data_IF_146128416747
#
_entry.id   IF_146128416747
#
_cell.length_a   1.000
_cell.length_b   1.000
_cell.length_c   1.000
_cell.angle_alpha   90.00
_cell.angle_beta   90.00
_cell.angle_gamma   90.00
#
_symmetry.space_group_name_H-M   'P 1'
#
loop_
_entity.id
_entity.type
_entity.pdbx_description
1 polymer ?
#
# COMPACT_ATOMS: atom_id res chain seq x y z
N UNK A 1 8.45 19.33 31.57
CA UNK A 1 8.38 18.11 30.79
C UNK A 1 7.20 18.49 29.66
N UNK A 2 8.04 18.99 28.60
CA UNK A 2 7.35 19.00 27.40
C UNK A 2 7.17 17.88 26.06
N UNK A 3 6.05 17.03 26.41
CA UNK A 3 6.04 15.86 25.14
C UNK A 3 6.15 16.34 24.28
N UNK A 4 7.08 16.97 23.25
CA UNK A 4 6.78 16.73 21.99
C UNK A 4 6.59 15.55 21.14
N UNK A 5 5.08 16.04 20.81
CA UNK A 5 4.34 14.83 19.53
C UNK A 5 5.29 15.10 18.51
N UNK A 6 6.43 14.28 17.86
CA UNK A 6 6.63 14.14 16.63
C UNK A 6 5.85 14.22 15.62
N UNK A 7 6.05 14.82 14.20
CA UNK A 7 5.15 14.47 13.16
C UNK A 7 4.84 13.62 12.96
N UNK A 8 3.72 12.79 12.88
CA UNK A 8 3.23 11.78 12.40
C UNK A 8 3.31 12.11 10.69
N UNK A 9 4.00 11.17 9.92
CA UNK A 9 4.55 11.02 8.72
C UNK A 9 3.46 11.19 7.89
N UNK A 10 2.59 12.14 7.42
CA UNK A 10 1.39 11.98 6.88
C UNK A 10 1.46 10.53 5.96
N UNK A 11 0.23 9.88 6.34
CA UNK A 11 -0.16 8.96 5.18
C UNK A 11 -0.79 9.09 4.33
N UNK A 12 -0.37 8.65 2.72
CA UNK A 12 -1.17 9.09 1.82
C UNK A 12 -2.07 7.94 1.40
N UNK A 13 -3.14 8.42 0.62
CA UNK A 13 -3.96 7.21 -0.34
C UNK A 13 -3.84 7.94 -1.39
N UNK A 14 -3.73 6.65 -2.50
CA UNK A 14 -3.75 6.57 -3.80
C UNK A 14 -5.04 5.19 -4.57
N UNK A 15 -5.51 5.47 -5.07
CA UNK A 15 -6.29 4.57 -6.57
C UNK A 15 -5.52 3.95 -7.35
N UNK A 16 -5.23 2.48 -7.67
CA UNK A 16 -4.61 1.98 -8.57
C UNK A 16 -5.79 1.47 -9.37
N UNK A 17 -5.47 1.23 -10.33
CA UNK A 17 -6.50 0.75 -11.60
C UNK A 17 -6.01 -0.64 -12.16
N UNK A 18 -6.73 -1.60 -12.89
CA UNK A 18 -6.25 -2.84 -13.52
C UNK A 18 -4.99 -2.10 -14.74
N UNK A 19 -4.58 -1.25 -14.82
CA UNK A 19 -3.64 -1.05 -16.22
C UNK A 19 -2.47 0.13 -15.72
N UNK A 20 -2.59 0.68 -14.26
CA UNK A 20 -1.95 1.78 -13.92
C UNK A 20 -1.16 1.39 -12.70
N UNK A 21 0.06 2.16 -12.38
CA UNK A 21 1.25 1.64 -12.11
C UNK A 21 1.31 2.92 -11.18
N UNK A 22 1.21 2.92 -9.77
CA UNK A 22 1.62 4.35 -9.18
C UNK A 22 2.86 3.73 -8.35
N UNK A 23 3.46 5.02 -8.12
CA UNK A 23 4.55 4.81 -6.82
C UNK A 23 3.98 5.46 -5.60
N UNK A 24 4.13 4.53 -4.98
CA UNK A 24 4.05 4.58 -3.60
C UNK A 24 5.46 4.34 -2.06
N UNK A 25 6.01 5.24 -1.90
CA UNK A 25 6.74 5.47 -1.05
C UNK A 25 8.08 5.56 -2.09
N UNK A 26 8.67 4.29 -1.50
CA UNK A 26 10.03 3.78 -3.24
C UNK A 26 9.43 2.49 -4.05
N UNK A 27 7.78 2.12 -3.68
CA UNK A 27 7.82 0.84 -4.36
C UNK A 27 6.99 1.51 -5.37
N UNK A 28 7.21 0.85 -6.44
CA UNK A 28 6.20 0.65 -7.37
C UNK A 28 4.97 -0.66 -7.05
N UNK A 29 3.65 0.19 -7.71
CA UNK A 29 2.73 -0.95 -7.26
C UNK A 29 1.38 -0.71 -8.29
N UNK A 30 1.14 -2.07 -8.80
CA UNK A 30 0.22 -1.98 -10.29
C UNK A 30 -0.75 -2.80 -9.72
N UNK A 31 -1.93 -2.68 -10.62
CA UNK A 31 -3.28 -3.46 -10.15
C UNK A 31 -3.38 -4.19 -11.67
N UNK A 32 -3.36 -5.54 -11.93
CA UNK A 32 -3.70 -6.28 -12.49
C UNK A 32 -4.99 -6.95 -13.02
N UNK A 33 -5.89 -7.06 -11.86
CA UNK A 33 -7.30 -7.21 -11.74
C UNK A 33 -7.80 -7.32 -10.52
N UNK A 34 -9.27 -7.02 -10.82
CA UNK A 34 -9.96 -6.54 -9.52
C UNK A 34 -11.07 -7.57 -9.78
N UNK A 35 -11.83 -8.53 -9.15
CA UNK A 35 -12.96 -10.07 -9.04
C UNK A 35 -13.50 -9.63 -8.49
N UNK A 36 -14.89 -10.27 -8.37
CA UNK A 36 -15.41 -10.75 -7.37
C UNK A 36 -15.14 -12.49 -7.65
N UNK A 37 -14.32 -12.91 -5.86
CA UNK A 37 -14.22 -14.52 -5.65
C UNK A 37 -15.74 -14.84 -5.80
N UNK A 38 -16.07 -16.40 -6.84
CA UNK A 38 -16.91 -16.59 -6.96
C UNK A 38 -17.42 -17.78 -5.73
N UNK A 39 -16.51 -18.25 -5.16
CA UNK A 39 -16.55 -18.78 -4.01
C UNK A 39 -17.11 -18.54 -2.63
N UNK A 40 -16.47 -17.15 -2.30
CA UNK A 40 -16.48 -16.22 -1.13
C UNK A 40 -17.37 -15.24 -1.52
N UNK A 41 -17.82 -14.92 -2.58
CA UNK A 41 -18.38 -13.49 -3.07
C UNK A 41 -17.78 -12.57 -2.88
N UNK A 42 -16.83 -12.42 -2.39
CA UNK A 42 -16.34 -11.41 -1.58
C UNK A 42 -15.15 -10.38 -2.82
N UNK A 43 -14.91 -9.24 -3.05
CA UNK A 43 -13.82 -8.66 -3.51
C UNK A 43 -12.34 -9.01 -3.70
N UNK A 44 -11.75 -9.44 -4.30
CA UNK A 44 -10.56 -9.45 -4.69
C UNK A 44 -9.60 -8.90 -5.74
N UNK A 45 -8.37 -8.36 -5.70
CA UNK A 45 -7.48 -8.23 -6.57
C UNK A 45 -6.19 -8.52 -6.65
N UNK A 46 -5.44 -8.59 -7.95
CA UNK A 46 -3.99 -8.76 -7.92
C UNK A 46 -3.14 -7.88 -8.19
N UNK A 47 -2.10 -7.14 -7.07
CA UNK A 47 -0.91 -6.59 -6.99
C UNK A 47 0.10 -6.72 -7.16
N UNK A 48 0.83 -6.25 -8.18
CA UNK A 48 1.88 -6.36 -8.62
C UNK A 48 2.99 -5.51 -7.89
N UNK A 49 4.09 -5.78 -6.94
CA UNK A 49 4.48 -4.59 -6.41
C UNK A 49 6.08 -4.82 -6.51
N UNK A 50 6.86 -3.65 -7.01
CA UNK A 50 8.28 -3.83 -7.37
C UNK A 50 8.77 -2.43 -6.08
N UNK A 51 9.73 -3.64 -4.99
CA UNK A 51 9.48 -2.74 -3.67
C UNK A 51 10.82 -2.05 -3.60
N UNK A 52 11.08 -0.94 -2.98
CA UNK A 52 12.62 -0.37 -3.21
C UNK A 52 14.16 -0.94 -3.62
N UNK A 53 13.94 -2.07 -3.13
CA UNK A 53 14.95 -2.87 -3.44
C UNK A 53 14.99 -3.84 -4.07
N UNK A 54 14.31 -3.57 -5.00
CA UNK A 54 13.93 -4.37 -6.34
C UNK A 54 13.25 -5.70 -6.24
N UNK A 55 12.32 -6.41 -4.82
CA UNK A 55 12.09 -6.98 -4.37
C UNK A 55 10.76 -6.99 -5.51
N UNK A 56 10.09 -7.90 -6.41
CA UNK A 56 9.04 -8.34 -6.81
C UNK A 56 8.10 -9.51 -6.35
N UNK A 57 6.71 -8.94 -6.10
CA UNK A 57 5.71 -9.68 -5.17
C UNK A 57 4.46 -9.41 -6.53
N UNK A 58 3.78 -10.98 -6.58
CA UNK A 58 2.37 -10.90 -6.99
C UNK A 58 1.35 -11.37 -5.69
N UNK A 59 0.80 -10.18 -5.38
CA UNK A 59 -0.43 -10.71 -4.36
C UNK A 59 -1.61 -10.63 -4.67
N UNK A 60 -2.29 -12.00 -4.51
CA UNK A 60 -3.91 -11.42 -4.21
C UNK A 60 -4.22 -11.19 -3.27
N UNK A 61 -4.73 -10.07 -2.73
CA UNK A 61 -5.65 -9.29 -1.81
C UNK A 61 -6.68 -9.08 -1.45
N UNK A 62 -7.38 -8.80 -0.26
CA UNK A 62 -8.68 -8.28 0.08
C UNK A 62 -8.82 -7.17 0.90
N UNK A 63 -9.89 -6.46 0.50
CA UNK A 63 -10.24 -5.06 1.35
C UNK A 63 -9.64 -5.50 3.20
N UNK A 64 -9.01 -4.57 3.77
CA UNK A 64 -8.45 -4.85 5.11
C UNK A 64 -7.02 -5.44 4.89
N UNK A 65 -6.56 -6.47 3.88
CA UNK A 65 -4.99 -6.51 4.04
C UNK A 65 -4.30 -5.83 3.81
N UNK A 66 -3.30 -5.88 4.46
CA UNK A 66 -1.99 -5.22 5.49
C UNK A 66 -0.81 -5.85 4.13
N UNK A 67 0.55 -5.10 3.98
CA UNK A 67 1.41 -5.38 2.91
C UNK A 67 2.55 -4.94 3.45
N UNK A 68 3.66 -5.59 3.96
CA UNK A 68 4.68 -4.93 4.51
C UNK A 68 5.74 -4.80 2.99
N UNK A 69 5.88 -3.22 3.02
CA UNK A 69 7.26 -3.12 2.20
C UNK A 69 8.44 -2.45 3.15
N UNK A 70 9.37 -2.33 2.34
CA UNK A 70 10.51 -2.15 2.76
C UNK A 70 10.92 -1.02 3.86
N UNK A 71 9.88 0.28 3.17
CA UNK A 71 9.64 1.64 3.46
C UNK A 71 8.15 2.02 4.24
N UNK A 72 7.62 0.99 4.16
CA UNK A 72 6.88 0.85 5.22
C UNK A 72 5.63 -0.10 4.78
N UNK A 73 4.20 0.35 5.54
CA UNK A 73 2.82 -0.39 5.42
C UNK A 73 1.69 0.21 3.73
N UNK A 74 1.65 -1.16 3.00
CA UNK A 74 0.35 -0.78 2.79
C UNK A 74 -0.96 -1.65 2.97
N UNK A 75 -1.98 -0.29 3.29
CA UNK A 75 -3.10 -1.38 3.60
C UNK A 75 -4.05 -0.94 2.09
N UNK A 76 -5.11 -2.19 1.86
CA UNK A 76 -5.94 -2.12 1.29
C UNK A 76 -7.18 -1.68 1.95
N UNK A 77 -7.26 -0.54 1.62
CA UNK A 77 -8.88 0.25 1.95
C UNK A 77 -10.11 -0.22 1.30
N UNK A 78 -10.03 -0.47 0.17
CA UNK A 78 -11.01 -0.64 -1.46
C UNK A 78 -10.91 -1.37 -2.27
N UNK A 79 -11.42 -2.32 -2.76
CA UNK A 79 -11.26 -3.76 -4.07
C UNK A 79 -12.71 -2.73 -4.76
N UNK A 80 -12.77 -2.29 -5.79
CA UNK A 80 -13.37 -1.90 -6.86
C UNK A 80 -13.41 -2.80 -7.93
N UNK A 81 -14.42 -3.88 -7.90
CA UNK A 81 -14.32 -5.27 -8.73
C UNK A 81 -15.02 -4.33 -10.16
N UNK A 82 -14.84 -4.72 -11.28
CA UNK A 82 -16.09 -4.05 -12.26
C UNK A 82 -17.15 -3.62 -11.86
N UNK A 83 -17.09 -2.59 -11.94
CA UNK A 83 -18.27 -1.74 -11.26
C UNK A 83 -18.31 -0.36 -12.07
N UNK A 84 -19.21 -0.75 -13.82
CA UNK A 84 -19.84 0.31 -14.35
C UNK A 84 -20.66 1.68 -14.17
N UNK A 85 -20.30 2.56 -14.36
CA UNK A 85 -19.85 3.11 -15.26
C UNK A 85 -17.95 3.50 -14.84
N UNK A 86 -17.62 3.25 -13.74
CA UNK A 86 -16.29 3.03 -13.41
C UNK A 86 -15.67 2.15 -13.50
N UNK A 87 -14.56 2.26 -13.87
CA UNK A 87 -12.74 0.88 -14.14
C UNK A 87 -12.40 0.58 -12.82
N UNK A 88 -12.26 -0.87 -13.05
CA UNK A 88 -12.16 -1.41 -12.02
C UNK A 88 -10.60 -0.84 -11.20
N UNK A 89 -10.43 -1.53 -9.75
CA UNK A 89 -9.39 -0.79 -9.18
C UNK A 89 -8.98 -0.93 -8.14
N UNK A 90 -8.38 -0.44 -6.98
CA UNK A 90 -7.91 -0.56 -5.65
C UNK A 90 -7.44 0.33 -5.07
N UNK A 91 -7.89 1.12 -4.25
CA UNK A 91 -7.61 2.03 -3.10
C UNK A 91 -6.79 1.47 -2.10
N UNK A 92 -5.22 2.05 -2.02
CA UNK A 92 -4.43 1.69 -1.06
C UNK A 92 -3.98 3.40 0.11
N UNK A 93 -3.79 2.46 1.22
CA UNK A 93 -3.33 3.81 2.31
C UNK A 93 -2.23 3.17 2.35
N UNK A 94 -0.93 4.22 2.48
CA UNK A 94 0.45 3.72 2.19
C UNK A 94 0.77 4.82 3.96
N UNK A 95 1.66 4.04 4.46
CA UNK A 95 2.13 4.60 5.99
C UNK A 95 3.74 4.18 6.08
N UNK A 96 4.35 5.47 6.20
CA UNK A 96 5.87 4.87 5.95
C UNK A 96 6.22 4.49 7.09
N UNK A 97 7.33 3.64 7.22
CA UNK A 97 8.49 3.31 8.44
C UNK A 97 8.82 4.46 8.80
N UNK A 98 8.60 4.75 10.16
CA UNK A 98 9.44 5.74 10.89
C UNK A 98 10.44 4.84 11.40
N UNK A 99 11.67 5.55 10.26
CA UNK A 99 12.77 4.98 10.94
C UNK A 99 13.51 5.96 11.88
N UNK A 100 13.23 5.49 13.20
CA UNK A 100 14.02 6.47 13.77
C UNK A 100 15.58 6.51 13.81
N UNK A 101 15.97 6.62 13.29
CA UNK A 101 17.11 7.67 13.42
C UNK A 101 17.63 7.47 14.34
N UNK A 102 18.29 6.61 14.76
CA UNK A 102 19.18 6.50 17.05
C UNK A 102 20.11 7.69 16.50
N UNK A 103 20.10 8.95 16.49
CA UNK A 103 20.96 9.30 16.66
C UNK A 103 21.50 9.56 18.56
N UNK A 104 21.72 8.20 18.96
CA UNK A 104 23.08 7.84 19.68
C UNK A 104 23.87 8.98 19.47
N UNK A 105 23.97 10.47 19.96
CA UNK A 105 24.98 10.82 19.90
C UNK A 105 26.00 10.77 20.96
N UNK A 106 27.32 10.22 19.88
CA UNK A 106 28.92 10.52 21.13
C UNK A 106 28.66 11.63 22.13
N UNK A 107 28.82 11.71 22.84
CA UNK A 107 29.53 12.97 23.68
C UNK A 107 29.73 12.01 24.92
N UNK A 108 30.69 11.56 25.47
CA UNK A 108 32.31 12.52 24.94
C UNK A 108 32.19 12.43 26.54
#
# INVERSE_FOLDING_TARGET
>A
MNDEALPTADATTRRVRLTARVPLGQAVVGCTGAKIDPTTGRPHAALDITDGDGTQRLLEVTSADEIALSTGTLHVVQIHPWDPPRSAGVVLRWVPHQQTDGAAAASG
#
